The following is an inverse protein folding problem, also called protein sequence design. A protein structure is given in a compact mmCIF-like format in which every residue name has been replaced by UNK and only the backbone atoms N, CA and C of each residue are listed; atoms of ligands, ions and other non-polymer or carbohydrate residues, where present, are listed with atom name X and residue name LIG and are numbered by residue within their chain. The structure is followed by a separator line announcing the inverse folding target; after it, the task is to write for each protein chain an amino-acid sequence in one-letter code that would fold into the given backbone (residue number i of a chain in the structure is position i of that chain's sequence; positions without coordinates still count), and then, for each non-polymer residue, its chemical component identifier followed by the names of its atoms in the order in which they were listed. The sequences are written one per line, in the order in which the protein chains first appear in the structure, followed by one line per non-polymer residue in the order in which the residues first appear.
data_IF_110565976141
#
_entry.id   IF_110565976141
#
_cell.length_a   1.000
_cell.length_b   1.000
_cell.length_c   1.000
_cell.angle_alpha   90.00
_cell.angle_beta   90.00
_cell.angle_gamma   90.00
#
_symmetry.space_group_name_H-M   'P 1'
#
loop_
_entity.id
_entity.type
_entity.pdbx_description
1 polymer ?
#
# COMPACT_ATOMS: atom_id res chain seq x y z
N UNK A 1 -1.01 -6.23 -13.76
CA UNK A 1 0.00 -6.57 -12.03
C UNK A 1 -1.00 -6.30 -11.20
N UNK A 2 -0.98 -7.91 -10.48
CA UNK A 2 -1.62 -7.28 -8.77
C UNK A 2 -0.74 -7.18 -7.94
N UNK A 3 -0.82 -6.72 -7.14
CA UNK A 3 -0.25 -6.43 -5.73
C UNK A 3 -0.55 -6.71 -4.41
N UNK A 4 -0.18 -7.20 -3.52
CA UNK A 4 -1.14 -7.26 -1.96
C UNK A 4 -0.77 -6.11 -1.18
N UNK A 5 -1.82 -5.58 -0.96
CA UNK A 5 -1.57 -4.14 -0.22
C UNK A 5 -1.51 -4.56 1.35
N UNK A 6 -0.66 -4.21 1.75
CA UNK A 6 -0.05 -4.73 3.29
C UNK A 6 -0.71 -3.95 4.61
N UNK A 7 -0.78 -2.80 4.07
CA UNK A 7 -0.94 -1.22 5.48
C UNK A 7 -0.57 0.20 4.46
N UNK A 8 -0.59 0.87 5.50
CA UNK A 8 -0.39 2.84 5.23
C UNK A 8 0.29 2.91 6.06
N UNK A 9 1.37 4.86 5.67
CA UNK A 9 1.65 5.29 6.64
C UNK A 9 0.61 6.01 7.25
N UNK A 10 0.77 6.55 8.37
CA UNK A 10 -0.55 7.10 9.47
C UNK A 10 -0.90 8.69 8.57
N UNK A 11 -0.16 9.17 7.81
CA UNK A 11 -0.79 10.24 6.97
C UNK A 11 -1.13 9.69 5.52
N UNK A 12 -1.38 8.68 5.32
CA UNK A 12 -2.03 7.97 4.48
C UNK A 12 -0.90 8.55 2.38
N UNK A 13 -0.24 8.67 2.73
CA UNK A 13 0.64 9.17 1.70
C UNK A 13 1.67 7.97 0.88
N UNK A 14 1.94 6.98 1.99
CA UNK A 14 2.67 5.82 1.48
C UNK A 14 1.67 4.62 1.59
N UNK A 15 1.86 3.90 0.81
CA UNK A 15 1.16 3.01 0.75
C UNK A 15 2.38 1.78 0.91
N UNK A 16 2.10 0.28 1.92
CA UNK A 16 3.12 -0.53 1.76
C UNK A 16 2.56 -1.87 1.09
N UNK A 17 3.20 -2.05 -0.28
CA UNK A 17 3.01 -2.99 -0.74
C UNK A 17 4.03 -4.02 -0.76
N UNK A 18 3.09 -5.57 -0.77
CA UNK A 18 3.93 -6.74 -1.03
C UNK A 18 3.48 -7.27 -2.78
N UNK A 19 4.66 -7.61 -3.60
CA UNK A 19 4.76 -7.78 -4.88
C UNK A 19 4.84 -9.65 -4.90
N UNK A 20 4.36 -10.14 -5.61
CA UNK A 20 4.72 -11.49 -5.99
C UNK A 20 5.85 -11.88 -5.80
N UNK A 21 6.99 -11.62 -6.07
CA UNK A 21 8.21 -12.06 -5.71
C UNK A 21 8.66 -11.45 -4.36
N UNK A 22 7.83 -11.61 -3.13
CA UNK A 22 7.80 -11.25 -1.46
C UNK A 22 8.16 -10.15 -1.67
N UNK A 23 8.98 -9.22 -2.47
CA UNK A 23 9.45 -7.84 -1.82
C UNK A 23 8.62 -6.94 -1.52
N UNK A 24 8.97 -6.44 -0.48
CA UNK A 24 8.06 -5.56 -0.20
C UNK A 24 8.63 -4.08 0.56
N UNK A 25 7.58 -2.73 -0.46
CA UNK A 25 8.20 -1.54 -0.57
C UNK A 25 7.21 -0.94 -0.07
N UNK A 26 7.53 0.70 -0.46
CA UNK A 26 6.24 1.77 -0.06
C UNK A 26 6.24 2.55 -1.39
N UNK A 27 5.14 2.29 -2.02
CA UNK A 27 4.10 3.22 -3.10
C UNK A 27 3.99 4.20 -2.49
N UNK A 28 4.27 5.41 -3.48
CA UNK A 28 3.05 6.85 -3.31
C UNK A 28 1.48 6.57 -3.62
N UNK A 29 0.98 6.82 -2.78
CA UNK A 29 -0.28 6.75 -2.62
C UNK A 29 -1.36 7.33 -4.18
N UNK A 30 -0.79 8.23 -4.89
CA UNK A 30 -1.19 8.92 -5.93
C UNK A 30 -0.78 7.81 -7.27
N UNK A 31 -0.21 7.05 -7.36
CA UNK A 31 -0.01 6.35 -8.51
C UNK A 31 -0.78 4.83 -7.94
N UNK A 32 -1.12 4.48 -6.99
CA UNK A 32 -2.06 3.83 -7.00
C UNK A 32 -3.18 3.05 -7.19
N UNK A 33 -3.80 3.03 -8.63
CA UNK A 33 -4.83 2.76 -9.62
C UNK A 33 -5.70 1.93 -9.10
N UNK A 34 -6.39 1.64 -7.52
CA UNK A 34 -7.02 0.42 -7.55
C UNK A 34 -8.29 0.79 -7.05
N UNK A 35 -9.20 0.02 -6.81
CA UNK A 35 -10.94 0.04 -6.44
C UNK A 35 -10.96 -0.04 -4.87
N UNK A 36 -9.80 -0.31 -4.18
CA UNK A 36 -9.81 -0.41 -2.86
C UNK A 36 -9.78 0.83 -2.43
N UNK A 37 -10.20 1.65 -1.69
CA UNK A 37 -10.33 2.88 -0.42
C UNK A 37 -8.92 2.87 -0.16
N UNK A 38 -8.17 3.62 -0.18
CA UNK A 38 -6.53 3.67 0.34
C UNK A 38 -6.97 3.42 2.04
N UNK A 39 -8.47 4.21 2.19
CA UNK A 39 -9.29 4.26 4.09
C UNK A 39 -9.18 3.43 4.36
N UNK A 40 -9.35 1.89 3.86
CA UNK A 40 -10.00 0.92 4.47
C UNK A 40 -8.43 -0.05 4.70
N UNK A 41 -7.90 0.39 4.58
CA UNK A 41 -6.28 -0.28 4.51
C UNK A 41 -5.53 -0.26 5.97
N UNK A 42 -5.09 -1.11 7.12
CA UNK A 42 -4.53 -0.86 8.21
C UNK A 42 -3.29 -0.11 8.29
N UNK A 43 -3.36 0.74 9.05
CA UNK A 43 -2.30 1.57 9.63
C UNK A 43 -1.25 0.46 9.68
N UNK A 44 0.02 0.71 9.67
CA UNK A 44 1.26 -0.21 10.11
C UNK A 44 1.98 0.83 10.04
N UNK A 45 2.63 1.54 11.22
CA UNK A 45 3.73 1.74 12.02
C UNK A 45 5.19 0.76 12.56
N UNK A 46 6.16 1.18 11.74
CA UNK A 46 7.82 0.57 11.79
C UNK A 46 7.77 0.34 13.68
#
# INVERSE_FOLDING_TARGET
QVVGIIGRSANSTWVQVRLPNNSVGWVDSNYLLGKTPITELPIVSP
#
